data_IF_548163163485
#
_entry.id   IF_548163163485
#
_cell.length_a   1.000
_cell.length_b   1.000
_cell.length_c   1.000
_cell.angle_alpha   90.00
_cell.angle_beta   90.00
_cell.angle_gamma   90.00
#
_symmetry.space_group_name_H-M   'P 1'
#
loop_
_entity.id
_entity.type
_entity.pdbx_description
1 polymer ?
#
# COMPACT_ATOMS: atom_id res chain seq x y z
N UNK A 1 -7.67 -32.00 29.90
CA UNK A 1 -7.19 -30.92 29.36
C UNK A 1 -6.49 -30.71 28.04
N UNK A 2 -6.66 -30.49 26.82
CA UNK A 2 -6.30 -30.25 25.89
C UNK A 2 -5.11 -29.42 25.85
N UNK A 3 -3.77 -30.02 25.93
CA UNK A 3 -2.45 -28.66 25.83
C UNK A 3 -2.79 -27.81 24.09
N UNK A 4 -2.78 -26.96 24.53
CA UNK A 4 -2.78 -26.02 23.46
C UNK A 4 -1.44 -26.01 22.85
N UNK A 5 -1.66 -26.43 21.71
CA UNK A 5 -1.10 -26.92 20.34
C UNK A 5 -0.22 -25.73 20.03
N UNK A 6 -1.14 -24.22 19.93
CA UNK A 6 -0.45 -22.89 19.82
C UNK A 6 0.30 -22.30 20.42
N UNK A 7 0.11 -22.59 22.32
CA UNK A 7 0.76 -22.16 23.12
C UNK A 7 2.78 -22.37 22.45
N UNK A 8 2.67 -23.73 21.92
CA UNK A 8 3.62 -24.99 21.75
C UNK A 8 4.73 -24.12 20.61
N UNK A 9 3.64 -23.73 19.55
CA UNK A 9 4.06 -23.24 18.61
C UNK A 9 4.97 -22.26 18.35
N UNK A 10 4.07 -21.46 18.91
CA UNK A 10 4.55 -19.60 19.03
C UNK A 10 5.59 -19.76 20.20
N UNK A 11 5.97 -20.58 21.31
CA UNK A 11 7.12 -20.95 21.69
C UNK A 11 8.40 -20.53 20.71
N UNK A 12 7.97 -21.66 19.95
CA UNK A 12 9.01 -22.28 19.08
C UNK A 12 9.18 -21.66 18.40
N UNK A 13 8.59 -20.72 17.70
CA UNK A 13 8.57 -19.65 16.61
C UNK A 13 9.40 -18.82 17.61
N UNK A 14 8.86 -17.92 19.11
CA UNK A 14 9.66 -17.34 19.57
C UNK A 14 11.21 -17.58 19.67
N UNK A 15 11.65 -19.03 19.87
CA UNK A 15 13.19 -19.49 20.44
C UNK A 15 13.77 -19.30 19.26
N UNK A 16 13.46 -19.79 18.07
CA UNK A 16 13.93 -20.00 16.68
C UNK A 16 14.06 -18.46 16.41
N UNK A 17 13.44 -17.27 16.84
CA UNK A 17 13.40 -15.67 16.57
C UNK A 17 14.94 -15.18 17.42
N UNK A 18 14.98 -15.90 18.65
CA UNK A 18 15.89 -16.39 19.77
C UNK A 18 17.31 -15.82 19.36
N UNK A 19 17.82 -17.38 18.71
CA UNK A 19 18.67 -17.79 17.94
C UNK A 19 19.20 -17.53 16.20
N UNK A 20 18.11 -16.53 15.84
CA UNK A 20 18.47 -15.98 14.86
C UNK A 20 18.11 -16.65 13.30
N UNK A 21 17.46 -17.61 13.81
CA UNK A 21 17.44 -18.86 12.28
C UNK A 21 15.92 -18.47 11.42
N UNK A 22 15.34 -17.79 11.97
CA UNK A 22 14.65 -16.94 11.57
C UNK A 22 14.27 -15.46 11.10
N UNK A 23 14.83 -15.02 10.30
CA UNK A 23 14.53 -13.20 9.93
C UNK A 23 13.12 -12.87 9.53
N UNK A 24 12.64 -11.85 9.87
CA UNK A 24 11.82 -11.43 9.37
C UNK A 24 11.71 -10.05 8.18
N UNK A 25 10.70 -10.46 7.86
CA UNK A 25 11.22 -9.07 6.30
C UNK A 25 11.43 -7.74 6.77
N UNK A 26 12.49 -7.25 5.92
CA UNK A 26 12.40 -5.28 6.72
C UNK A 26 11.93 -4.78 5.88
N UNK A 27 12.34 -3.50 5.84
CA UNK A 27 11.66 -2.10 5.37
C UNK A 27 12.01 -2.25 3.65
N UNK A 28 12.94 -2.99 3.44
CA UNK A 28 13.63 -3.24 2.27
C UNK A 28 12.76 -4.19 1.16
N UNK A 29 12.57 -5.28 2.21
CA UNK A 29 11.48 -6.26 1.94
C UNK A 29 9.99 -5.80 1.41
N UNK A 30 9.68 -5.02 2.20
CA UNK A 30 8.32 -4.65 2.08
C UNK A 30 8.43 -3.74 0.62
N UNK A 31 9.82 -2.17 0.26
CA UNK A 31 9.36 -1.93 -0.52
C UNK A 31 9.71 -1.84 -1.77
N UNK A 32 10.68 -3.66 -1.78
CA UNK A 32 10.62 -4.45 -3.16
C UNK A 32 9.79 -5.16 -3.46
N UNK A 33 9.20 -5.38 -2.43
CA UNK A 33 7.37 -5.81 -2.92
C UNK A 33 6.62 -5.53 -3.16
N UNK A 34 6.55 -4.24 -3.00
CA UNK A 34 5.43 -3.07 -3.57
C UNK A 34 6.13 -2.53 -4.94
N UNK A 35 7.40 -2.51 -5.06
CA UNK A 35 8.14 -2.20 -6.41
C UNK A 35 7.78 -3.68 -6.98
N UNK A 36 7.83 -4.85 -7.05
CA UNK A 36 7.51 -6.18 -8.09
C UNK A 36 6.01 -6.35 -8.33
N UNK A 37 5.27 -5.65 -7.54
CA UNK A 37 4.24 -5.22 -7.96
C UNK A 37 3.51 -4.42 -9.15
N UNK A 38 4.26 -3.19 -8.68
CA UNK A 38 3.92 -2.13 -9.70
C UNK A 38 4.42 -2.69 -11.65
N UNK A 39 5.64 -3.64 -10.86
CA UNK A 39 6.02 -3.89 -12.26
C UNK A 39 5.00 -5.05 -12.98
N UNK A 40 4.17 -5.83 -12.59
CA UNK A 40 3.37 -6.32 -12.79
C UNK A 40 2.11 -5.69 -12.80
N UNK A 41 2.19 -4.85 -12.85
CA UNK A 41 0.52 -3.85 -13.09
C UNK A 41 0.98 -3.34 -14.25
N UNK A 42 2.09 -2.59 -14.52
CA UNK A 42 2.77 -2.27 -15.92
C UNK A 42 2.57 -3.37 -16.79
N UNK A 43 3.33 -4.62 -16.77
CA UNK A 43 3.46 -5.59 -17.48
C UNK A 43 2.09 -6.45 -18.04
N UNK A 44 1.29 -6.63 -17.32
CA UNK A 44 -0.24 -7.05 -17.47
C UNK A 44 -1.30 -6.04 -17.44
N UNK A 45 -1.01 -4.93 -17.36
CA UNK A 45 -1.96 -3.47 -17.50
C UNK A 45 -3.26 -3.88 -16.42
N UNK A 46 -2.43 -4.30 -15.25
CA UNK A 46 -3.91 -4.58 -13.92
C UNK A 46 -4.21 -3.47 -13.98
N UNK A 47 -5.51 -3.31 -13.33
CA UNK A 47 -6.22 -2.16 -12.82
C UNK A 47 -6.26 -2.39 -11.34
N UNK A 48 -5.73 -0.73 -10.63
CA UNK A 48 -5.32 -0.82 -9.12
C UNK A 48 -6.58 -1.62 -8.57
N UNK A 49 -7.73 -1.12 -8.87
CA UNK A 49 -8.81 -1.57 -8.16
C UNK A 49 -8.88 -2.83 -7.83
N UNK A 50 -8.25 -3.82 -9.24
CA UNK A 50 -8.63 -5.96 -9.25
C UNK A 50 -7.23 -5.63 -8.23
N UNK A 51 -6.27 -5.28 -7.87
CA UNK A 51 -5.30 -5.91 -6.82
C UNK A 51 -5.67 -5.31 -5.41
N UNK A 52 -6.24 -4.45 -5.40
CA UNK A 52 -7.07 -3.99 -4.27
C UNK A 52 -8.17 -4.82 -3.49
N UNK A 53 -9.15 -5.08 -4.85
CA UNK A 53 -9.63 -6.06 -4.42
C UNK A 53 -9.76 -7.49 -3.95
N UNK A 54 -8.12 -7.72 -4.22
CA UNK A 54 -7.87 -8.68 -4.31
C UNK A 54 -8.33 -9.98 -5.53
N UNK A 55 -8.78 -9.25 -7.06
CA UNK A 55 -9.19 -9.74 -8.07
C UNK A 55 -8.19 -10.33 -8.82
N UNK A 56 -7.40 -10.95 -8.92
CA UNK A 56 -6.31 -11.30 -9.27
C UNK A 56 -6.70 -12.99 -10.56
N UNK A 57 -7.00 -12.29 -11.52
CA UNK A 57 -7.12 -13.70 -12.95
C UNK A 57 -8.32 -14.85 -11.83
N UNK A 58 -7.96 -15.47 -12.52
CA UNK A 58 -8.62 -17.43 -12.39
C UNK A 58 -8.24 -17.55 -10.49
N UNK A 59 -7.98 -16.96 -9.74
CA UNK A 59 -7.46 -17.05 -8.36
C UNK A 59 -8.61 -17.76 -7.83
N UNK A 60 -9.24 -18.64 -7.38
CA UNK A 60 -10.00 -18.81 -6.43
C UNK A 60 -9.87 -18.50 -4.34
N UNK A 61 -8.48 -18.06 -4.32
CA UNK A 61 -7.71 -17.21 -3.26
C UNK A 61 -9.11 -15.88 -3.08
N UNK A 62 -9.86 -15.80 -2.13
CA UNK A 62 -10.26 -14.85 -1.15
C UNK A 62 -9.00 -14.47 -0.62
N UNK A 63 -8.37 -13.17 -0.95
CA UNK A 63 -7.65 -12.26 -0.31
C UNK A 63 -7.93 -11.22 0.51
N UNK A 64 -7.88 -10.62 1.41
CA UNK A 64 -8.62 -9.82 1.79
C UNK A 64 -8.36 -8.41 1.30
N UNK A 65 -9.36 -7.63 1.05
CA UNK A 65 -8.54 -6.15 0.40
C UNK A 65 -8.08 -5.47 0.85
N UNK A 66 -7.19 -5.38 -0.17
CA UNK A 66 -6.25 -3.82 0.65
C UNK A 66 -6.65 -2.84 1.24
N UNK A 67 -6.18 -2.01 2.18
CA UNK A 67 -6.92 -0.92 3.53
C UNK A 67 -6.17 0.58 2.69
N UNK A 68 -6.75 1.42 2.79
CA UNK A 68 -6.39 2.65 2.52
C UNK A 68 -4.88 2.80 2.98
N UNK A 69 -4.52 2.58 4.05
CA UNK A 69 -2.82 2.64 4.25
C UNK A 69 -1.61 1.49 3.91
N UNK A 70 -2.74 0.30 3.10
CA UNK A 70 -1.39 -0.12 2.02
C UNK A 70 -1.38 0.18 0.84
N UNK A 71 -2.26 0.81 0.56
CA UNK A 71 -2.37 1.86 -0.78
C UNK A 71 -1.39 2.65 -0.70
N UNK A 72 -1.29 3.66 0.27
CA UNK A 72 0.09 4.90 0.51
C UNK A 72 1.01 4.55 0.83
N UNK A 73 0.97 3.16 1.51
CA UNK A 73 1.99 2.50 1.21
C UNK A 73 3.28 2.11 -0.14
N UNK A 74 2.13 1.19 -0.84
CA UNK A 74 2.19 1.28 -2.10
C UNK A 74 3.22 2.10 -2.74
N UNK A 75 2.05 3.48 -2.88
CA UNK A 75 2.02 4.86 -3.41
C UNK A 75 3.53 5.64 -3.17
N UNK A 76 3.54 5.19 -1.53
CA UNK A 76 4.88 5.94 -1.07
C UNK A 76 6.12 5.08 -1.08
N UNK A 77 6.20 3.76 -1.48
CA UNK A 77 7.10 3.10 -2.22
C UNK A 77 7.67 3.39 -3.85
N UNK A 78 6.66 3.86 -5.01
CA UNK A 78 6.67 4.27 -6.12
C UNK A 78 7.07 5.63 -5.82
N UNK A 79 6.56 6.48 -5.03
CA UNK A 79 6.91 8.31 -5.12
C UNK A 79 8.38 8.07 -4.13
N UNK A 80 8.92 7.12 -3.74
CA UNK A 80 10.42 6.94 -3.67
C UNK A 80 11.49 6.91 -4.66
N UNK A 81 11.12 5.83 -5.64
CA UNK A 81 11.48 5.61 -6.64
C UNK A 81 11.54 6.40 -8.28
N UNK A 82 10.73 7.70 -7.83
CA UNK A 82 10.26 8.59 -8.96
C UNK A 82 9.39 8.64 -9.60
N UNK A 83 8.70 7.20 -9.37
CA UNK A 83 7.33 6.82 -10.25
C UNK A 83 5.99 7.44 -9.82
N UNK A 84 6.38 8.62 -10.71
CA UNK A 84 5.02 9.62 -9.87
C UNK A 84 3.24 9.33 -10.91
N UNK A 85 3.75 8.63 -11.70
CA UNK A 85 2.67 7.76 -12.79
C UNK A 85 1.86 6.97 -11.37
N UNK A 86 2.59 6.06 -10.92
CA UNK A 86 2.07 4.76 -9.88
C UNK A 86 1.67 5.24 -9.07
N UNK A 87 2.32 6.54 -8.52
CA UNK A 87 2.23 7.55 -7.42
C UNK A 87 0.31 8.28 -7.38
N UNK A 88 0.76 8.63 -8.62
CA UNK A 88 -1.12 9.32 -8.39
C UNK A 88 -1.69 8.13 -8.49
N UNK A 89 -2.19 7.20 -8.96
CA UNK A 89 -2.90 6.26 -8.97
C UNK A 89 -3.26 4.81 -7.79
N UNK A 90 -2.04 5.09 -7.18
CA UNK A 90 -2.05 4.58 -5.85
C UNK A 90 -2.89 5.37 -4.82
N UNK A 91 -2.01 7.09 -4.71
CA UNK A 91 -2.40 7.89 -3.45
C UNK A 91 -4.08 7.79 -3.88
N UNK A 92 -4.30 7.94 -5.13
CA UNK A 92 -5.60 8.31 -6.03
C UNK A 92 -6.64 6.81 -5.22
N UNK A 93 -6.32 5.59 -5.02
CA UNK A 93 -7.10 4.55 -4.35
C UNK A 93 -6.85 4.60 -3.09
N UNK A 94 -5.83 5.38 -2.45
CA UNK A 94 -5.81 5.42 -1.06
C UNK A 94 -6.87 6.43 -0.48
N UNK A 95 -7.18 7.77 -1.27
CA UNK A 95 -8.33 8.71 -1.04
C UNK A 95 -9.15 8.09 -0.87
N UNK A 96 -9.54 7.25 -1.76
CA UNK A 96 -11.17 6.78 -2.30
C UNK A 96 -11.43 5.70 -1.28
N UNK A 97 -10.60 4.88 -0.74
CA UNK A 97 -10.88 4.12 0.31
C UNK A 97 -10.50 4.52 1.67
N UNK A 98 -10.42 5.94 1.75
CA UNK A 98 -10.77 6.41 3.43
C UNK A 98 -12.20 6.85 3.51
N UNK A 99 -12.88 7.02 1.90
CA UNK A 99 -13.94 7.73 2.14
C UNK A 99 -15.22 6.22 2.60
N UNK A 100 -14.27 5.16 2.18
CA UNK A 100 -15.19 3.77 2.27
C UNK A 100 -15.06 3.41 3.72
N UNK A 101 -14.10 3.23 4.08
CA UNK A 101 -13.28 2.85 5.70
C UNK A 101 -14.56 3.53 6.57
N UNK A 102 -14.81 2.74 7.53
CA UNK A 102 -15.40 3.02 8.71
C UNK A 102 -14.38 3.21 9.71
N UNK A 103 -13.16 3.85 9.72
CA UNK A 103 -12.14 4.10 10.60
C UNK A 103 -10.77 3.80 9.48
N UNK A 104 -10.55 5.23 8.90
CA UNK A 104 -9.38 5.85 8.59
C UNK A 104 -8.30 4.88 8.99
N UNK A 105 -7.51 4.42 8.24
CA UNK A 105 -6.63 3.82 7.86
C UNK A 105 -5.27 4.69 7.81
N UNK A 106 -5.66 5.92 7.24
CA UNK A 106 -4.73 6.29 6.24
C UNK A 106 -4.86 7.86 6.11
N UNK A 107 -3.62 8.61 6.83
CA UNK A 107 -4.06 10.18 7.03
C UNK A 107 -4.16 10.66 5.33
N UNK A 108 -5.35 11.63 4.99
CA UNK A 108 -5.50 11.82 4.00
C UNK A 108 -4.76 13.40 3.54
N UNK A 109 -4.59 13.91 5.09
CA UNK A 109 -3.22 15.50 4.25
C UNK A 109 -2.01 15.30 3.91
N UNK A 110 -1.37 13.57 4.02
CA UNK A 110 -0.68 13.11 3.36
C UNK A 110 -0.69 12.33 2.16
N UNK A 111 -1.68 11.80 1.90
CA UNK A 111 -1.83 11.15 0.49
C UNK A 111 -2.01 12.42 -0.46
N UNK A 112 -2.45 13.37 -0.15
CA UNK A 112 -2.72 15.01 -0.97
C UNK A 112 -1.90 16.02 -0.51
N UNK A 113 -1.01 15.60 -0.27
CA UNK A 113 0.71 15.93 -0.27
C UNK A 113 1.69 15.01 -1.40
N UNK A 114 1.36 14.00 -1.03
CA UNK A 114 2.11 12.93 -2.25
C UNK A 114 1.29 13.01 -3.27
N UNK A 115 0.23 13.21 -3.45
CA UNK A 115 -0.73 13.52 -4.73
C UNK A 115 -0.63 14.82 -5.60
N UNK A 116 -0.40 15.94 -4.68
CA UNK A 116 -0.11 17.13 -5.43
C UNK A 116 1.12 17.10 -6.07
N UNK A 117 2.32 16.92 -5.29
CA UNK A 117 3.53 17.08 -5.79
C UNK A 117 3.45 15.85 -7.09
N UNK A 118 2.99 14.77 -6.92
CA UNK A 118 3.15 13.76 -8.07
C UNK A 118 2.75 14.24 -9.62
N UNK A 119 1.24 14.74 -9.11
CA UNK A 119 0.45 15.60 -10.51
C UNK A 119 1.36 16.62 -10.90
N UNK A 120 2.23 17.83 -9.88
CA UNK A 120 3.19 18.69 -10.40
C UNK A 120 4.48 18.25 -10.99
N UNK A 121 4.71 16.77 -10.65
CA UNK A 121 6.20 16.52 -11.39
C UNK A 121 5.89 15.94 -12.63
N UNK A 122 4.57 15.57 -13.19
CA UNK A 122 3.52 15.43 -14.42
C UNK A 122 3.12 16.46 -15.10
N UNK A 123 3.49 17.83 -14.71
CA UNK A 123 2.98 18.90 -15.13
C UNK A 123 1.68 19.04 -15.18
N UNK A 124 0.91 18.73 -14.68
CA UNK A 124 -0.67 18.89 -14.23
C UNK A 124 -0.94 19.87 -13.36
N UNK A 125 -0.45 20.89 -13.72
CA UNK A 125 -0.17 22.30 -12.16
C UNK A 125 -1.38 22.44 -12.22
N UNK A 126 -2.68 22.27 -12.75
CA UNK A 126 -4.09 22.51 -12.51
C UNK A 126 -4.62 21.59 -11.26
N UNK A 127 -4.63 20.79 -11.89
CA UNK A 127 -4.96 19.75 -10.55
C UNK A 127 -3.86 19.64 -9.17
N UNK A 128 -2.81 20.03 -9.33
CA UNK A 128 -1.56 20.28 -8.28
C UNK A 128 -1.91 21.16 -7.43
N UNK A 129 -2.45 22.40 -7.72
CA UNK A 129 -3.01 23.67 -7.06
C UNK A 129 -4.03 23.39 -5.86
N UNK A 130 -5.27 22.67 -7.23
CA UNK A 130 -6.47 22.09 -6.57
C UNK A 130 -6.34 21.64 -5.58
N UNK A 131 -5.67 20.42 -5.53
CA UNK A 131 -5.17 19.92 -4.37
C UNK A 131 -4.35 20.37 -3.02
N UNK A 132 -3.87 21.40 -3.31
CA UNK A 132 -2.82 22.21 -2.47
C UNK A 132 -3.16 23.07 -1.53
N UNK A 133 -4.85 23.95 -2.87
CA UNK A 133 -6.12 24.51 -2.01
C UNK A 133 -6.99 23.59 -0.89
N UNK A 134 -7.47 22.46 -1.08
CA UNK A 134 -7.78 21.25 -0.10
C UNK A 134 -6.87 21.24 0.71
N UNK A 135 -5.79 20.91 0.77
CA UNK A 135 -4.62 20.87 1.57
C UNK A 135 -5.31 21.65 2.68
N UNK A 136 -4.48 22.92 2.16
CA UNK A 136 -4.68 24.26 2.68
C UNK A 136 -6.03 24.59 3.68
N UNK A 137 -7.00 24.15 3.29
CA UNK A 137 -8.55 24.20 3.36
C UNK A 137 -8.79 23.18 5.01
N UNK A 138 -8.38 21.64 4.74
CA UNK A 138 -8.38 20.78 6.27
C UNK A 138 -7.91 21.48 7.60
#
# INVERSE_FOLDING_TARGET
MRSNSANDVIRNVSYQRAIKHINYPTEEDLSGAAIGLLRLQDTYQIHVKNVVEGKIQNSQMRTDALTAEDCFKIGRAAYNKHDYYHTIMWMQEARERIEEETISTANLEDILEHLAFSLYKQGNLKRALLLTDELYCL
#
